data_IF_991251850505
#
_entry.id   IF_991251850505
#
_cell.length_a   1.000
_cell.length_b   1.000
_cell.length_c   1.000
_cell.angle_alpha   90.00
_cell.angle_beta   90.00
_cell.angle_gamma   90.00
#
_symmetry.space_group_name_H-M   'P 1'
#
loop_
_entity.id
_entity.type
_entity.pdbx_description
1 polymer ?
#
# COMPACT_ATOMS: atom_id res chain seq x y z
N UNK A 1 4.64 5.04 19.93
CA UNK A 1 5.20 4.84 18.82
C UNK A 1 4.32 4.50 17.94
N UNK A 2 3.60 4.55 17.04
CA UNK A 2 2.18 3.66 16.30
C UNK A 2 3.05 2.62 15.51
N UNK A 3 3.23 1.51 16.17
CA UNK A 3 3.73 0.13 15.43
C UNK A 3 2.66 -0.26 14.60
N UNK A 4 3.29 0.89 13.17
CA UNK A 4 2.35 0.61 12.02
C UNK A 4 2.65 -1.12 11.17
N UNK A 5 4.00 -1.69 11.52
CA UNK A 5 4.88 -2.76 11.49
C UNK A 5 4.00 -4.09 10.86
N UNK A 6 2.39 -4.41 11.32
CA UNK A 6 1.61 -5.18 11.43
C UNK A 6 0.74 -5.15 10.59
N UNK A 7 0.47 -3.71 10.01
CA UNK A 7 -0.73 -3.61 8.86
C UNK A 7 -0.01 -4.01 7.36
N UNK A 8 -1.14 -4.72 7.19
CA UNK A 8 -1.57 -5.40 5.83
C UNK A 8 -2.72 -4.40 4.70
N UNK A 9 -1.90 -4.42 3.79
CA UNK A 9 -2.57 -4.02 2.77
C UNK A 9 -2.91 -4.83 1.94
N UNK A 10 -4.28 -4.97 1.40
CA UNK A 10 -4.95 -5.98 1.01
C UNK A 10 -5.66 -5.46 -0.23
N UNK A 11 -5.35 -6.31 -1.39
CA UNK A 11 -6.11 -6.21 -2.52
C UNK A 11 -7.20 -7.22 -2.97
N UNK A 12 -8.48 -7.22 -3.39
CA UNK A 12 -9.43 -8.20 -3.79
C UNK A 12 -9.45 -7.81 -5.64
N UNK A 13 -9.25 -8.27 -6.65
CA UNK A 13 -9.63 -8.52 -8.26
C UNK A 13 -11.15 -8.99 -7.92
N UNK A 14 -11.95 -7.71 -9.40
CA UNK A 14 -13.09 -8.99 -9.52
C UNK A 14 -13.05 -10.30 -9.96
N UNK A 15 -12.20 -10.92 -9.88
CA UNK A 15 -11.91 -12.94 -10.40
C UNK A 15 -11.78 -13.35 -8.60
N UNK A 16 -12.49 -12.21 -7.36
CA UNK A 16 -12.15 -13.17 -5.85
C UNK A 16 -10.68 -13.99 -5.43
N UNK A 17 -9.62 -12.64 -6.26
CA UNK A 17 -8.45 -13.01 -6.38
C UNK A 17 -7.51 -12.65 -5.11
N UNK A 18 -7.21 -12.79 -3.99
CA UNK A 18 -6.95 -11.94 -3.15
C UNK A 18 -4.97 -11.50 -3.27
N UNK A 19 -4.62 -10.02 -3.17
CA UNK A 19 -3.30 -10.22 -2.95
C UNK A 19 -3.18 -9.54 -1.49
N UNK A 20 -2.29 -9.87 -0.59
CA UNK A 20 -1.87 -9.48 0.97
C UNK A 20 0.00 -9.12 0.75
N UNK A 21 -0.03 -8.11 1.03
CA UNK A 21 1.66 -7.48 1.44
C UNK A 21 1.78 -6.31 3.06
N UNK A 22 2.56 -6.44 2.83
CA UNK A 22 3.12 -5.18 4.11
C UNK A 22 2.26 -3.90 3.64
N UNK A 23 1.17 -3.45 4.57
CA UNK A 23 1.05 -1.68 4.34
C UNK A 23 2.25 -0.78 4.95
N UNK A 24 2.94 -1.67 5.32
CA UNK A 24 4.41 -0.62 5.53
C UNK A 24 5.20 -0.06 4.14
N UNK A 25 5.05 1.50 4.43
CA UNK A 25 5.99 2.10 3.11
C UNK A 25 7.49 1.78 3.15
N UNK A 26 8.54 1.44 2.13
CA UNK A 26 9.21 0.95 2.33
C UNK A 26 10.27 1.89 2.30
N UNK A 27 9.75 3.49 2.11
CA UNK A 27 10.70 4.62 2.58
C UNK A 27 11.06 4.74 3.94
N UNK A 28 10.22 5.28 5.01
CA UNK A 28 10.15 5.55 5.74
C UNK A 28 9.43 4.77 7.67
N UNK A 29 8.55 3.60 6.69
CA UNK A 29 7.96 2.52 7.90
C UNK A 29 6.82 3.28 8.14
N UNK A 30 6.49 4.26 7.45
CA UNK A 30 4.44 4.85 7.72
C UNK A 30 3.58 3.87 6.54
N UNK A 31 2.76 3.59 6.92
CA UNK A 31 1.04 3.18 6.34
C UNK A 31 1.20 3.68 5.06
N UNK A 32 1.11 2.47 4.45
CA UNK A 32 0.16 3.07 2.92
C UNK A 32 -1.61 3.20 2.94
N UNK A 33 -2.29 3.96 2.40
CA UNK A 33 -3.73 4.24 2.67
C UNK A 33 -4.19 3.61 0.73
N UNK A 34 -5.33 2.82 0.46
CA UNK A 34 -5.79 2.72 -0.44
C UNK A 34 -6.27 4.43 -1.33
N UNK A 35 -5.93 4.24 -2.85
CA UNK A 35 -6.65 5.63 -3.62
C UNK A 35 -6.99 4.82 -4.14
N UNK A 36 -8.81 4.79 -4.52
CA UNK A 36 -9.82 4.47 -5.17
C UNK A 36 -9.43 5.18 -6.47
N UNK A 37 -9.24 6.10 -6.81
CA UNK A 37 -9.20 6.84 -8.03
C UNK A 37 -8.01 6.00 -9.14
N UNK A 38 -7.17 5.98 -8.51
CA UNK A 38 -5.66 5.44 -9.00
C UNK A 38 -5.47 3.82 -8.93
N UNK A 39 -6.34 3.34 -8.43
CA UNK A 39 -6.27 1.99 -7.64
C UNK A 39 -4.66 1.69 -7.40
N UNK A 40 -4.06 2.63 -5.97
CA UNK A 40 -3.01 2.50 -5.92
C UNK A 40 -2.69 2.35 -4.72
N UNK A 41 -2.02 2.18 -3.51
CA UNK A 41 -1.36 2.11 -2.08
C UNK A 41 -0.46 3.58 -2.36
N UNK A 42 -0.78 4.34 -1.42
CA UNK A 42 -0.32 5.68 -1.31
C UNK A 42 0.10 6.45 -0.15
N UNK A 43 1.72 6.90 0.07
CA UNK A 43 2.03 7.29 1.22
C UNK A 43 1.99 8.46 1.81
N UNK A 44 1.04 8.81 2.17
CA UNK A 44 0.57 9.99 2.70
C UNK A 44 2.15 10.55 3.31
N UNK A 45 3.49 10.56 3.52
CA UNK A 45 4.40 11.18 3.88
C UNK A 45 5.02 11.87 2.69
N UNK A 46 5.50 11.05 1.90
CA UNK A 46 5.91 11.42 0.92
C UNK A 46 5.85 11.17 -0.48
N UNK A 47 5.03 10.68 -0.61
CA UNK A 47 4.15 10.18 -2.40
C UNK A 47 4.69 9.10 -2.56
N UNK A 48 5.29 8.47 -2.13
CA UNK A 48 5.68 7.11 -2.46
C UNK A 48 4.56 6.59 -3.11
N UNK A 49 4.49 5.54 -4.29
CA UNK A 49 2.94 4.86 -4.69
C UNK A 49 3.59 3.96 -5.42
N UNK A 50 2.47 2.84 -4.77
CA UNK A 50 2.34 1.25 -5.19
C UNK A 50 1.49 1.02 -6.01
N UNK A 51 1.43 0.02 -7.03
CA UNK A 51 0.09 -0.53 -8.08
C UNK A 51 -0.92 -1.12 -6.59
N UNK A 52 -1.84 -1.80 -7.21
CA UNK A 52 -2.44 -2.03 -6.72
C UNK A 52 -2.10 -3.87 -5.60
N UNK A 53 -1.11 -4.15 -6.79
CA UNK A 53 -0.18 -5.62 -6.27
C UNK A 53 1.28 -5.31 -5.62
N UNK A 54 1.31 -3.81 -5.14
CA UNK A 54 2.38 -3.65 -3.92
C UNK A 54 3.49 -3.32 -4.82
N UNK A 55 3.61 -3.35 -6.09
CA UNK A 55 4.65 -2.79 -6.92
C UNK A 55 4.79 -1.29 -6.78
N UNK A 56 5.77 -0.59 -6.50
CA UNK A 56 6.67 0.33 -6.36
C UNK A 56 6.50 1.19 -7.71
N UNK A 57 5.50 1.94 -7.82
CA UNK A 57 4.96 3.03 -8.85
C UNK A 57 6.08 4.32 -8.88
N UNK A 58 6.11 5.23 -7.93
CA UNK A 58 7.06 6.46 -7.36
C UNK A 58 7.71 6.11 -6.19
N UNK A 59 8.86 6.54 -6.07
CA UNK A 59 9.43 7.20 -4.63
C UNK A 59 8.91 8.04 -3.88
#
# INVERSE_FOLDING_TARGET
MQDDLDKLAVYCNPKNKTWVFSAVCSHLGRSVGWNNAEKSWDCPCHGSRFDCYGKMISR
#
